data_IF_473134867731
#
_entry.id   IF_473134867731
#
_cell.length_a   1.000
_cell.length_b   1.000
_cell.length_c   1.000
_cell.angle_alpha   90.00
_cell.angle_beta   90.00
_cell.angle_gamma   90.00
#
_symmetry.space_group_name_H-M   'P 1'
#
loop_
_entity.id
_entity.type
_entity.pdbx_description
1 polymer ?
#
# COMPACT_ATOMS: atom_id res chain seq x y z
N UNK A 1 -20.60 -15.30 -5.57
CA UNK A 1 -20.98 -14.20 -5.98
C UNK A 1 -21.42 -13.75 -7.56
N UNK A 2 -20.38 -13.21 -8.07
CA UNK A 2 -20.53 -12.70 -9.25
C UNK A 2 -20.59 -13.61 -10.16
N UNK A 3 -20.10 -14.78 -9.96
CA UNK A 3 -20.59 -16.07 -11.16
C UNK A 3 -22.23 -16.66 -10.96
N UNK A 4 -22.74 -16.17 -9.47
CA UNK A 4 -24.41 -16.80 -9.44
C UNK A 4 -24.98 -15.33 -9.98
N UNK A 5 -24.23 -14.19 -10.09
CA UNK A 5 -25.52 -13.33 -10.53
C UNK A 5 -25.18 -13.41 -12.40
N UNK A 6 -23.87 -13.71 -12.98
CA UNK A 6 -23.78 -13.69 -14.31
C UNK A 6 -25.04 -15.72 -14.74
N UNK A 7 -25.06 -16.06 -13.97
CA UNK A 7 -26.29 -17.61 -13.84
C UNK A 7 -27.20 -16.84 -14.29
N UNK A 8 -27.88 -16.02 -12.98
CA UNK A 8 -28.98 -15.34 -13.10
C UNK A 8 -29.36 -14.75 -14.32
N UNK A 9 -28.55 -13.44 -14.74
CA UNK A 9 -28.53 -13.21 -15.77
C UNK A 9 -28.89 -13.83 -16.62
N UNK A 10 -28.10 -14.79 -17.17
CA UNK A 10 -27.96 -15.65 -18.23
C UNK A 10 -29.62 -16.38 -18.39
N UNK A 11 -29.95 -17.09 -17.03
CA UNK A 11 -31.49 -17.90 -16.80
C UNK A 11 -32.46 -16.75 -17.46
N UNK A 12 -32.32 -15.61 -17.02
CA UNK A 12 -33.19 -14.73 -17.50
C UNK A 12 -33.57 -14.18 -18.72
N UNK A 13 -32.40 -14.04 -19.24
CA UNK A 13 -32.42 -14.07 -20.97
C UNK A 13 -32.71 -15.03 -21.80
N UNK A 14 -32.48 -16.37 -20.82
CA UNK A 14 -33.30 -17.39 -21.62
C UNK A 14 -34.34 -17.31 -21.35
N UNK A 15 -35.02 -17.05 -20.42
CA UNK A 15 -36.52 -16.95 -20.18
C UNK A 15 -37.50 -15.98 -21.32
N UNK A 16 -36.79 -14.69 -21.23
CA UNK A 16 -37.02 -14.03 -21.97
C UNK A 16 -37.04 -14.14 -23.67
N UNK A 17 -35.80 -14.84 -24.52
CA UNK A 17 -35.89 -15.50 -25.46
C UNK A 17 -36.83 -16.65 -25.94
N UNK A 18 -37.03 -17.17 -25.08
CA UNK A 18 -37.79 -18.61 -25.38
C UNK A 18 -39.32 -17.92 -25.22
N UNK A 19 -40.40 -16.77 -24.94
CA UNK A 19 -41.31 -16.53 -24.04
C UNK A 19 -41.70 -15.15 -25.17
N UNK A 20 -41.71 -15.57 -26.56
CA UNK A 20 -42.48 -14.82 -27.74
C UNK A 20 -43.99 -14.50 -27.31
N UNK A 21 -44.72 -15.17 -26.61
CA UNK A 21 -46.31 -14.68 -26.60
C UNK A 21 -46.48 -14.91 -25.37
N UNK A 22 -45.97 -14.37 -24.05
CA UNK A 22 -46.35 -14.55 -22.85
C UNK A 22 -46.71 -12.90 -22.15
N UNK A 23 -48.39 -12.87 -21.33
CA UNK A 23 -48.57 -11.79 -21.44
C UNK A 23 -48.00 -10.84 -21.02
N UNK A 24 -48.57 -9.32 -21.06
CA UNK A 24 -47.38 -8.06 -20.95
C UNK A 24 -47.04 -8.11 -19.43
N UNK A 25 -47.54 -8.43 -18.09
CA UNK A 25 -47.29 -8.23 -16.67
C UNK A 25 -46.03 -9.08 -16.51
N UNK A 26 -45.98 -10.63 -17.14
CA UNK A 26 -44.67 -11.31 -16.23
C UNK A 26 -43.88 -10.92 -17.58
N UNK A 27 -43.68 -10.16 -18.37
CA UNK A 27 -42.22 -9.92 -19.28
C UNK A 27 -41.93 -8.26 -18.63
N UNK A 28 -42.34 -7.62 -18.00
CA UNK A 28 -42.27 -6.14 -17.10
C UNK A 28 -41.73 -6.83 -15.80
N UNK A 29 -42.07 -7.51 -15.49
CA UNK A 29 -41.51 -8.67 -14.11
C UNK A 29 -40.13 -8.98 -13.88
N UNK A 30 -40.00 -10.11 -15.18
CA UNK A 30 -38.45 -10.16 -16.26
C UNK A 30 -37.74 -9.43 -16.39
N UNK A 31 -37.92 -8.07 -16.29
CA UNK A 31 -37.55 -7.03 -17.33
C UNK A 31 -37.12 -6.36 -16.06
N UNK A 32 -37.77 -5.95 -15.00
CA UNK A 32 -37.42 -5.52 -13.78
C UNK A 32 -36.52 -6.29 -13.40
N UNK A 33 -36.74 -7.44 -12.97
CA UNK A 33 -34.98 -8.25 -12.24
C UNK A 33 -34.47 -8.34 -12.95
N UNK A 34 -34.40 -8.12 -14.51
CA UNK A 34 -32.78 -8.11 -15.12
C UNK A 34 -32.12 -7.03 -15.14
N UNK A 35 -33.09 -5.93 -14.79
CA UNK A 35 -32.16 -4.37 -14.53
C UNK A 35 -31.79 -4.48 -13.24
N UNK A 36 -32.66 -4.81 -11.91
CA UNK A 36 -32.09 -5.73 -11.05
C UNK A 36 -30.34 -6.08 -10.59
N UNK A 37 -30.74 -7.21 -11.87
CA UNK A 37 -29.31 -7.82 -11.78
C UNK A 37 -28.13 -7.24 -12.13
N UNK A 38 -28.75 -6.37 -13.47
CA UNK A 38 -27.42 -5.71 -14.04
C UNK A 38 -26.92 -4.62 -13.14
N UNK A 39 -27.78 -4.12 -12.64
CA UNK A 39 -27.30 -3.09 -11.50
C UNK A 39 -26.65 -3.68 -10.43
N UNK A 40 -26.89 -4.54 -9.95
CA UNK A 40 -26.06 -5.20 -8.80
C UNK A 40 -24.49 -6.05 -9.87
N UNK A 41 -24.64 -6.24 -11.03
CA UNK A 41 -23.12 -6.39 -11.74
C UNK A 41 -22.29 -5.15 -12.01
N UNK A 42 -22.96 -4.37 -12.06
CA UNK A 42 -22.63 -3.11 -12.15
C UNK A 42 -21.91 -2.85 -11.48
N UNK A 43 -22.37 -2.62 -9.68
CA UNK A 43 -21.64 -2.40 -8.72
C UNK A 43 -20.38 -2.86 -8.66
N UNK A 44 -20.47 -4.19 -8.52
CA UNK A 44 -19.92 -5.26 -8.23
C UNK A 44 -18.12 -5.15 -9.26
N UNK A 45 -18.44 -4.91 -10.64
CA UNK A 45 -17.26 -4.62 -11.51
C UNK A 45 -17.09 -3.39 -11.46
N UNK A 46 -17.96 -2.12 -10.84
CA UNK A 46 -17.05 -1.05 -10.53
C UNK A 46 -16.25 -0.91 -9.52
N UNK A 47 -16.25 -1.21 -8.41
CA UNK A 47 -15.56 -2.06 -7.13
C UNK A 47 -14.38 -2.73 -7.55
N UNK A 48 -14.48 -3.69 -8.34
CA UNK A 48 -13.25 -4.36 -8.84
C UNK A 48 -12.58 -3.81 -9.75
N UNK A 49 -12.82 -3.23 -10.62
CA UNK A 49 -11.93 -2.00 -11.47
C UNK A 49 -11.59 -1.15 -10.57
N UNK A 50 -12.15 -0.23 -9.24
CA UNK A 50 -11.65 0.32 -8.49
C UNK A 50 -10.28 -0.21 -7.77
N UNK A 51 -10.67 -1.38 -7.42
CA UNK A 51 -9.66 -1.92 -6.50
C UNK A 51 -8.48 -2.35 -7.82
N UNK A 52 -8.49 -3.11 -8.43
CA UNK A 52 -7.49 -3.33 -9.96
C UNK A 52 -6.98 -1.79 -10.29
N UNK A 53 -7.37 -0.75 -10.42
CA UNK A 53 -6.76 0.27 -10.51
C UNK A 53 -5.84 0.79 -9.32
N UNK A 54 -6.08 0.77 -8.16
CA UNK A 54 -5.32 0.81 -7.02
C UNK A 54 -4.15 0.17 -7.20
N UNK A 55 -4.46 -1.20 -7.60
CA UNK A 55 -3.00 -2.04 -7.87
C UNK A 55 -2.13 -2.36 -8.95
N UNK A 56 -2.89 -1.52 -9.77
CA UNK A 56 -2.97 -1.58 -11.45
C UNK A 56 -1.41 -0.30 -11.27
N UNK A 57 -1.43 0.76 -10.18
CA UNK A 57 -0.82 1.76 -10.03
C UNK A 57 -0.41 2.50 -11.21
N UNK A 58 -0.97 2.45 -12.68
CA UNK A 58 -1.33 3.30 -13.96
C UNK A 58 -1.33 4.85 -13.65
N UNK A 59 -0.98 5.44 -14.66
CA UNK A 59 -1.23 7.15 -14.73
C UNK A 59 -2.04 7.02 -15.57
N UNK A 60 -3.67 7.26 -15.33
CA UNK A 60 -4.67 7.26 -16.03
C UNK A 60 -4.94 8.25 -17.29
N UNK A 61 -4.49 7.99 -18.98
CA UNK A 61 -4.69 9.35 -19.79
C UNK A 61 -6.30 9.55 -20.23
N UNK A 62 -6.80 8.68 -19.95
CA UNK A 62 -8.39 8.30 -19.95
C UNK A 62 -9.56 8.05 -19.61
N UNK A 63 -10.36 8.75 -19.06
CA UNK A 63 -12.07 8.50 -18.43
C UNK A 63 -12.59 7.76 -18.74
N UNK A 64 -12.60 6.27 -17.86
CA UNK A 64 -13.89 5.39 -18.06
C UNK A 64 -13.90 3.98 -18.22
N UNK A 65 -12.63 3.29 -18.42
CA UNK A 65 -12.03 2.16 -18.98
C UNK A 65 -12.30 0.92 -17.42
N UNK A 66 -13.55 0.25 -18.07
CA UNK A 66 -13.63 -0.63 -17.06
C UNK A 66 -13.07 -2.04 -17.22
N UNK A 67 -12.06 -2.25 -17.95
CA UNK A 67 -11.71 -3.20 -18.69
C UNK A 67 -10.14 -4.17 -17.17
N UNK A 68 -11.29 -4.92 -16.34
CA UNK A 68 -10.54 -5.56 -15.54
C UNK A 68 -9.96 -6.57 -16.59
N UNK A 69 -9.62 -7.75 -17.17
CA UNK A 69 -8.58 -8.08 -18.28
C UNK A 69 -7.39 -7.50 -18.84
N UNK A 70 -7.10 -5.82 -18.55
CA UNK A 70 -6.67 -5.42 -19.36
C UNK A 70 -5.79 -5.02 -17.62
N UNK A 71 -6.14 -4.49 -16.45
CA UNK A 71 -5.80 -4.01 -15.72
C UNK A 71 -4.89 -5.13 -15.15
N UNK A 72 -5.64 -7.04 -14.83
CA UNK A 72 -4.90 -7.96 -14.69
C UNK A 72 -3.74 -8.46 -15.25
N UNK A 73 -3.85 -7.83 -16.79
CA UNK A 73 -2.51 -7.94 -17.27
C UNK A 73 -1.34 -7.10 -17.03
N UNK A 74 -1.70 -5.86 -17.04
CA UNK A 74 -1.11 -4.70 -16.62
C UNK A 74 -0.15 -5.34 -15.23
N UNK A 75 -0.64 -5.66 -13.86
CA UNK A 75 -0.22 -6.37 -12.58
C UNK A 75 0.37 -7.22 -12.31
N UNK A 76 -0.14 -8.64 -13.62
CA UNK A 76 0.66 -9.57 -13.59
C UNK A 76 2.18 -9.22 -14.68
N UNK A 77 2.14 -8.33 -15.36
CA UNK A 77 3.44 -7.85 -15.87
C UNK A 77 4.10 -7.27 -15.15
N UNK A 78 3.94 -6.58 -14.27
CA UNK A 78 4.69 -5.75 -13.77
C UNK A 78 5.12 -6.55 -12.46
N UNK A 79 4.51 -7.32 -12.30
CA UNK A 79 5.10 -8.56 -10.69
C UNK A 79 5.83 -9.23 -11.16
N UNK A 80 5.98 -9.49 -12.75
CA UNK A 80 6.77 -10.45 -13.20
C UNK A 80 7.97 -9.83 -13.47
N UNK A 81 8.01 -8.45 -13.56
CA UNK A 81 9.23 -7.76 -13.64
C UNK A 81 10.17 -7.38 -12.38
N UNK A 82 8.81 -7.29 -11.47
CA UNK A 82 9.31 -6.76 -9.73
C UNK A 82 10.15 -7.90 -9.00
N UNK A 83 9.78 -9.39 -9.59
CA UNK A 83 10.07 -10.40 -9.01
C UNK A 83 11.34 -10.81 -9.58
N UNK A 84 12.13 -10.69 -8.35
CA UNK A 84 14.04 -11.84 -8.95
C UNK A 84 13.92 -12.44 -8.89
N UNK A 85 13.62 -12.88 -9.95
CA UNK A 85 13.53 -14.55 -10.50
C UNK A 85 14.94 -14.94 -10.14
N UNK A 86 16.14 -14.44 -10.40
CA UNK A 86 17.63 -15.20 -9.72
C UNK A 86 18.43 -14.15 -9.15
N UNK A 87 19.60 -14.84 -8.37
CA UNK A 87 20.90 -13.65 -7.82
C UNK A 87 21.91 -14.62 -8.43
N UNK A 88 23.33 -14.17 -8.31
CA UNK A 88 24.37 -14.32 -8.02
C UNK A 88 25.01 -14.79 -6.88
N UNK A 89 25.17 -15.88 -6.35
CA UNK A 89 25.79 -16.16 -5.47
C UNK A 89 26.99 -15.30 -5.01
N UNK A 90 26.94 -14.36 -3.87
CA UNK A 90 28.16 -13.70 -3.88
C UNK A 90 29.52 -14.34 -3.94
N UNK A 91 29.62 -16.03 -3.43
CA UNK A 91 30.73 -16.52 -2.76
C UNK A 91 31.02 -17.92 -3.89
N UNK A 92 29.99 -18.28 -4.84
CA UNK A 92 30.41 -19.12 -5.68
C UNK A 92 30.17 -18.73 -7.07
N UNK A 93 29.44 -17.54 -7.24
CA UNK A 93 29.53 -17.34 -8.47
C UNK A 93 27.79 -17.90 -9.42
N UNK A 94 28.01 -19.26 -8.36
CA UNK A 94 26.13 -19.67 -9.14
C UNK A 94 24.70 -18.70 -9.47
N UNK A 95 24.35 -19.57 -9.84
CA UNK A 95 22.80 -18.54 -10.41
C UNK A 95 22.06 -19.38 -9.15
N UNK A 96 21.74 -18.48 -8.53
CA UNK A 96 20.27 -18.88 -7.44
C UNK A 96 19.31 -18.78 -7.97
N UNK A 97 17.84 -19.78 -7.78
CA UNK A 97 16.87 -19.40 -8.83
C UNK A 97 16.05 -19.95 -7.30
N UNK A 98 15.90 -20.38 -6.49
CA UNK A 98 15.50 -20.86 -5.42
C UNK A 98 15.07 -19.34 -4.30
N UNK A 99 13.74 -19.25 -3.96
CA UNK A 99 13.36 -18.21 -2.86
C UNK A 99 13.75 -18.28 -2.29
N UNK A 100 14.11 -19.16 -1.27
CA UNK A 100 14.78 -19.31 0.06
C UNK A 100 15.99 -18.56 0.02
N UNK A 101 16.57 -19.53 -1.09
CA UNK A 101 18.32 -19.02 -1.46
C UNK A 101 18.67 -17.09 -1.37
N UNK A 102 17.29 -17.24 -2.42
CA UNK A 102 17.67 -15.44 -2.96
C UNK A 102 17.78 -15.07 -1.28
N UNK A 103 16.26 -15.33 -1.07
CA UNK A 103 16.57 -14.29 0.60
C UNK A 103 17.71 -14.34 1.18
N UNK A 104 18.15 -15.25 1.46
CA UNK A 104 19.27 -16.01 2.38
C UNK A 104 20.50 -14.82 1.58
N UNK A 105 20.64 -15.00 0.22
CA UNK A 105 21.77 -13.74 -0.58
C UNK A 105 21.90 -12.91 0.15
N UNK A 106 20.21 -11.70 -0.40
CA UNK A 106 19.82 -10.52 0.13
C UNK A 106 20.22 -10.05 1.36
N UNK A 107 19.91 -11.08 2.21
CA UNK A 107 19.63 -10.75 3.87
C UNK A 107 21.81 -10.82 3.93
N UNK A 108 22.23 -11.47 3.73
CA UNK A 108 23.95 -11.66 3.44
C UNK A 108 24.17 -10.72 2.82
N UNK A 109 24.02 -9.93 1.76
CA UNK A 109 24.55 -8.72 0.95
C UNK A 109 23.83 -7.44 1.86
N UNK A 110 22.67 -7.51 2.29
CA UNK A 110 22.73 -6.16 3.05
C UNK A 110 23.27 -5.95 4.34
N UNK A 111 23.18 -6.93 5.04
CA UNK A 111 24.13 -7.33 6.21
C UNK A 111 25.21 -6.80 6.48
N UNK A 112 25.88 -7.31 5.31
CA UNK A 112 27.46 -6.65 4.96
C UNK A 112 27.50 -5.30 4.26
N UNK A 113 26.57 -4.56 3.65
CA UNK A 113 26.86 -3.49 3.01
C UNK A 113 26.46 -2.47 4.70
N UNK A 114 25.81 -2.54 5.23
CA UNK A 114 25.50 -1.72 6.35
C UNK A 114 25.70 -2.68 8.16
N UNK A 115 27.03 -2.85 7.30
CA UNK A 115 28.13 -3.38 8.91
C UNK A 115 28.47 -2.30 8.82
N UNK A 116 28.89 -1.60 10.30
CA UNK A 116 29.66 -0.63 10.34
C UNK A 116 30.83 -0.71 10.03
N UNK A 117 31.88 -0.35 9.65
CA UNK A 117 33.03 0.10 9.07
C UNK A 117 34.09 1.17 9.64
N UNK A 118 35.30 0.80 9.86
CA UNK A 118 36.12 1.56 10.53
C UNK A 118 35.95 2.88 9.85
N UNK A 119 36.14 4.24 10.33
CA UNK A 119 36.13 5.37 9.84
C UNK A 119 37.46 6.18 10.33
N UNK A 120 38.04 6.93 9.19
CA UNK A 120 38.81 7.87 9.10
C UNK A 120 38.89 8.98 10.30
N UNK A 121 38.90 9.30 11.27
CA UNK A 121 38.42 10.32 12.42
C UNK A 121 39.11 11.56 11.78
N UNK A 122 40.24 11.53 11.20
CA UNK A 122 40.78 12.90 10.97
C UNK A 122 40.54 13.48 9.50
N UNK A 123 39.74 12.69 8.59
CA UNK A 123 39.47 12.84 7.65
C UNK A 123 37.94 13.61 8.17
N UNK A 124 36.69 12.86 8.87
CA UNK A 124 35.82 13.65 9.67
C UNK A 124 35.83 15.10 9.86
N UNK A 125 36.80 14.92 11.18
CA UNK A 125 37.38 16.17 12.05
C UNK A 125 38.15 17.20 10.79
N UNK A 126 38.91 16.83 9.76
CA UNK A 126 39.38 17.65 9.22
C UNK A 126 37.88 18.55 7.74
N UNK A 127 37.02 17.45 7.66
CA UNK A 127 35.57 17.93 7.52
C UNK A 127 34.89 18.80 7.99
N UNK A 128 34.63 18.47 8.69
CA UNK A 128 34.17 19.10 10.19
C UNK A 128 34.60 20.29 10.45
N UNK A 129 35.93 20.60 10.42
CA UNK A 129 36.53 21.71 10.97
C UNK A 129 36.41 23.16 9.84
N UNK A 130 35.73 22.79 8.58
CA UNK A 130 35.17 23.87 7.76
C UNK A 130 33.96 24.67 8.15
N UNK A 131 32.87 23.69 9.17
CA UNK A 131 32.00 24.20 9.93
C UNK A 131 31.74 25.49 10.62
N UNK A 132 31.92 26.71 10.47
CA UNK A 132 31.92 27.55 11.36
C UNK A 132 31.28 27.43 12.82
N UNK A 133 31.97 27.66 14.01
CA UNK A 133 31.03 27.77 14.86
C UNK A 133 29.58 28.23 15.13
N UNK A 134 29.69 29.16 14.53
CA UNK A 134 28.48 30.04 14.22
C UNK A 134 27.08 29.28 13.56
N UNK A 135 27.19 28.12 12.90
CA UNK A 135 26.60 27.45 11.75
C UNK A 135 25.86 26.90 13.01
N UNK A 136 25.57 27.66 14.42
CA UNK A 136 24.35 26.52 14.92
C UNK A 136 23.28 27.08 15.32
N UNK A 137 22.08 26.48 15.82
CA UNK A 137 21.02 27.03 16.23
C UNK A 137 20.83 27.44 17.46
N UNK A 138 20.10 28.66 17.37
CA UNK A 138 19.65 29.18 18.62
C UNK A 138 18.99 28.28 19.45
N UNK A 139 19.37 28.66 20.94
CA UNK A 139 18.98 27.60 22.20
C UNK A 139 17.43 27.13 22.17
N UNK A 140 16.45 28.24 21.66
CA UNK A 140 15.32 28.18 21.82
C UNK A 140 14.69 27.10 20.61
N UNK A 141 15.27 27.15 19.59
CA UNK A 141 14.85 26.23 18.03
C UNK A 141 15.34 25.19 18.48
N UNK A 142 16.65 24.81 18.57
CA UNK A 142 17.42 23.48 19.43
C UNK A 142 16.22 22.32 20.03
N UNK A 143 15.89 23.31 21.08
CA UNK A 143 15.39 22.94 22.57
C UNK A 143 13.72 22.77 21.78
N UNK A 144 13.33 22.80 21.06
CA UNK A 144 11.80 22.92 20.17
C UNK A 144 12.25 21.68 19.60
N UNK A 145 13.34 21.76 18.83
CA UNK A 145 13.79 20.38 18.01
C UNK A 145 13.55 18.90 18.70
N UNK A 146 14.11 18.69 19.68
CA UNK A 146 14.37 17.80 20.65
C UNK A 146 13.15 17.45 21.88
N UNK A 147 12.46 18.33 21.52
CA UNK A 147 10.97 18.10 22.95
C UNK A 147 10.64 16.68 22.16
N UNK A 148 9.70 16.34 23.00
CA UNK A 148 9.15 15.27 22.35
C UNK A 148 7.69 15.98 21.79
N UNK A 149 7.11 15.23 20.85
CA UNK A 149 5.95 15.28 19.88
C UNK A 149 4.88 15.54 20.45
N UNK A 150 4.35 16.91 20.21
CA UNK A 150 2.45 17.73 20.84
C UNK A 150 1.71 16.86 20.06
N UNK A 151 0.81 16.35 20.80
CA UNK A 151 -0.85 16.32 20.46
C UNK A 151 -1.39 17.05 19.15
N UNK A 152 -0.83 18.09 18.77
CA UNK A 152 -1.20 18.82 17.70
C UNK A 152 -0.41 18.75 16.65
N UNK A 153 0.66 18.63 16.56
CA UNK A 153 1.85 18.20 16.06
C UNK A 153 1.43 16.94 15.29
N UNK A 154 1.34 15.97 16.03
CA UNK A 154 0.85 14.43 16.10
C UNK A 154 -0.71 14.29 14.83
N UNK A 155 -1.51 15.33 15.77
CA UNK A 155 -2.68 15.70 14.78
C UNK A 155 -2.74 15.88 13.18
N UNK A 156 -1.90 16.85 13.28
CA UNK A 156 -1.28 17.79 11.98
C UNK A 156 -0.60 16.61 10.76
N UNK A 157 0.25 15.88 11.46
CA UNK A 157 0.45 14.77 10.96
C UNK A 157 -0.66 13.98 10.33
N UNK A 158 -1.20 13.27 10.97
CA UNK A 158 -2.09 12.51 10.48
C UNK A 158 -2.63 12.91 9.71
N UNK A 159 -3.57 14.60 9.56
CA UNK A 159 -4.58 15.21 8.72
C UNK A 159 -3.66 15.25 7.69
N UNK A 160 -2.32 15.33 7.26
CA UNK A 160 -1.47 15.66 6.46
C UNK A 160 -1.23 14.18 5.40
N UNK A 161 -1.61 13.27 6.24
CA UNK A 161 -0.82 12.03 5.64
C UNK A 161 -2.24 11.45 4.36
N UNK A 162 -1.23 11.13 3.60
CA UNK A 162 -2.08 10.78 1.94
C UNK A 162 -2.94 9.66 2.21
N UNK A 163 -3.93 9.68 1.37
CA UNK A 163 -5.15 8.56 1.14
C UNK A 163 -4.96 8.04 -0.22
N UNK A 164 -5.09 6.83 0.05
CA UNK A 164 -5.00 5.78 -0.98
C UNK A 164 -3.62 5.21 -1.13
N UNK A 165 -2.97 5.37 -0.42
CA UNK A 165 -1.15 4.91 -0.26
C UNK A 165 -1.14 3.23 0.10
N UNK A 166 -0.56 3.03 -0.47
CA UNK A 166 -0.66 1.63 -0.28
C UNK A 166 0.56 1.14 1.44
N UNK A 167 -0.40 0.80 1.95
CA UNK A 167 0.28 0.51 3.54
C UNK A 167 1.69 0.13 3.71
N UNK A 168 2.19 0.03 4.65
CA UNK A 168 3.73 -0.56 4.72
C UNK A 168 3.54 -1.67 5.35
N UNK A 169 4.90 -2.69 5.83
CA UNK A 169 5.02 -3.79 6.05
C UNK A 169 3.64 -4.17 6.98
N UNK A 170 3.35 -3.51 7.77
CA UNK A 170 1.97 -3.89 8.67
C UNK A 170 0.40 -4.11 8.15
N UNK A 171 0.56 -3.74 6.74
CA UNK A 171 -0.80 -3.62 6.11
C UNK A 171 -1.68 -2.55 6.07
N UNK A 172 -1.30 -1.42 7.63
CA UNK A 172 -2.27 -0.39 8.24
C UNK A 172 -2.49 0.33 6.97
N UNK A 173 -3.48 0.83 6.25
CA UNK A 173 -3.40 2.01 6.12
C UNK A 173 -3.76 3.39 6.43
N UNK A 174 -3.48 4.67 6.31
CA UNK A 174 -3.17 6.17 7.11
C UNK A 174 -4.79 5.86 7.28
N UNK A 175 -5.59 5.59 6.20
CA UNK A 175 -7.22 6.10 6.54
C UNK A 175 -7.28 5.36 8.01
N UNK A 176 -7.00 4.07 8.49
CA UNK A 176 -7.42 3.31 9.58
C UNK A 176 -7.08 4.49 10.68
N UNK A 177 -5.49 4.68 10.83
CA UNK A 177 -5.12 5.86 11.63
C UNK A 177 -6.09 7.14 11.95
N UNK A 178 -6.10 7.70 10.79
CA UNK A 178 -7.46 8.88 10.71
C UNK A 178 -8.25 8.28 11.60
N UNK A 179 -8.91 7.26 11.69
CA UNK A 179 -10.67 6.93 12.27
C UNK A 179 -10.31 6.29 13.31
N UNK A 180 -8.86 5.55 13.62
CA UNK A 180 -8.77 5.01 15.20
C UNK A 180 -8.83 6.43 16.18
N UNK A 181 -8.23 7.30 15.56
CA UNK A 181 -7.48 8.46 16.56
C UNK A 181 -8.59 9.53 16.77
N UNK A 182 -9.78 9.26 15.66
CA UNK A 182 -11.34 9.97 15.89
C UNK A 182 -11.80 9.40 16.54
N UNK A 183 -11.59 8.37 17.29
CA UNK A 183 -12.65 6.96 17.88
C UNK A 183 -12.13 7.04 19.40
N UNK A 184 -10.56 7.17 19.59
CA UNK A 184 -10.03 6.89 20.65
C UNK A 184 -8.78 7.44 20.70
N UNK A 185 -8.66 9.15 21.82
CA UNK A 185 -7.70 9.16 22.76
C UNK A 185 -6.36 8.31 23.18
N UNK A 186 -6.67 7.23 23.36
CA UNK A 186 -5.78 5.80 24.04
C UNK A 186 -5.40 5.47 22.52
N UNK A 187 -5.80 5.26 21.46
CA UNK A 187 -4.95 4.77 20.46
C UNK A 187 -3.72 5.71 20.28
N UNK A 188 -4.12 6.98 20.39
CA UNK A 188 -3.07 8.68 19.75
C UNK A 188 -2.19 8.44 20.74
N UNK A 189 -2.64 8.25 21.87
CA UNK A 189 -1.46 8.76 22.84
C UNK A 189 -0.89 7.10 23.17
N UNK A 190 -0.96 6.13 22.68
CA UNK A 190 -0.03 4.72 22.48
C UNK A 190 1.18 5.02 21.10
N UNK A 191 0.48 5.81 19.72
CA UNK A 191 0.64 6.06 18.85
C UNK A 191 1.99 7.15 18.71
N UNK A 192 1.84 8.05 19.87
CA UNK A 192 2.95 9.08 20.61
C UNK A 192 3.97 8.39 21.51
N UNK A 193 3.54 7.61 22.13
CA UNK A 193 4.43 6.89 22.97
C UNK A 193 5.53 6.07 21.93
N UNK A 194 4.84 5.26 20.99
CA UNK A 194 5.63 4.01 20.08
C UNK A 194 6.62 5.64 19.11
N UNK A 195 5.94 6.46 18.61
CA UNK A 195 7.11 7.57 17.97
C UNK A 195 7.99 8.14 19.15
N UNK A 196 8.09 8.40 20.27
CA UNK A 196 9.06 8.84 21.28
C UNK A 196 9.93 8.07 21.47
N UNK A 197 9.64 6.57 22.21
CA UNK A 197 10.51 5.50 21.85
C UNK A 197 11.24 5.51 20.41
N UNK A 198 11.02 5.57 19.35
CA UNK A 198 11.64 5.40 18.57
C UNK A 198 12.52 6.47 17.52
N UNK A 199 12.30 7.63 18.54
CA UNK A 199 13.38 9.02 18.09
C UNK A 199 14.32 9.23 19.10
N UNK A 200 14.05 7.85 20.46
CA UNK A 200 15.46 7.99 21.48
C UNK A 200 15.85 6.71 20.74
N UNK A 201 15.26 5.95 19.60
CA UNK A 201 16.23 4.76 19.28
C UNK A 201 15.76 3.35 19.31
N UNK A 202 14.90 3.40 20.51
CA UNK A 202 14.33 2.21 21.33
C UNK A 202 13.11 1.89 20.12
N UNK A 203 13.64 0.67 19.28
CA UNK A 203 12.55 0.15 18.38
C UNK A 203 11.38 -1.38 19.09
N UNK A 204 10.90 -1.49 18.34
CA UNK A 204 10.08 -2.71 18.81
C UNK A 204 10.83 -3.71 18.53
N UNK A 205 10.50 -5.04 19.18
CA UNK A 205 11.60 -6.17 18.97
C UNK A 205 10.84 -6.59 17.30
N UNK A 206 9.87 -6.38 16.93
CA UNK A 206 8.97 -7.01 15.67
C UNK A 206 9.58 -5.85 14.43
N UNK A 207 10.72 -5.08 14.65
CA UNK A 207 11.25 -4.38 13.57
C UNK A 207 12.35 -4.47 13.70
N UNK A 208 13.14 -5.55 14.17
CA UNK A 208 14.89 -5.94 14.38
C UNK A 208 14.41 -7.42 14.02
#
# INVERSE_FOLDING_TARGET
MIKSLEEKRSTILTKIQGLADTPREHMSALQHDLNQVEQQLDVHIDRSTKQLLLRSATRWQDQGERNNKYLYRVIKQRTAQQTILSLKASRSGQRITNNSEILEEARLFYRKLYRPTEVDHDAIDHLLSHIPDTATMDTDTAATLIRPTSDLELKGLINHSPLGKSPGLDGLPFELYKLLFSLSSDAAGLFRRVLDLALDGSFPHSWT
#
